data_IF_161342050243
#
_entry.id   IF_161342050243
#
_cell.length_a   1.000
_cell.length_b   1.000
_cell.length_c   1.000
_cell.angle_alpha   90.00
_cell.angle_beta   90.00
_cell.angle_gamma   90.00
#
_symmetry.space_group_name_H-M   'P 1'
#
loop_
_entity.id
_entity.type
_entity.pdbx_description
1 polymer ?
#
# COMPACT_ATOMS: atom_id res chain seq x y z
N UNK A 1 20.72 12.60 -34.45
CA UNK A 1 20.24 11.54 -34.04
C UNK A 1 19.62 10.94 -32.92
N UNK A 2 18.15 11.29 -32.95
CA UNK A 2 17.67 11.34 -31.65
C UNK A 2 17.34 10.39 -30.78
N UNK A 3 17.80 10.53 -29.22
CA UNK A 3 17.85 9.85 -28.15
C UNK A 3 16.29 9.15 -28.40
N UNK A 4 16.22 8.01 -28.68
CA UNK A 4 14.45 7.33 -28.04
C UNK A 4 14.51 7.08 -26.73
N UNK A 5 15.07 7.56 -25.27
CA UNK A 5 14.48 7.02 -24.21
C UNK A 5 12.98 7.48 -23.79
N UNK A 6 12.83 6.20 -24.77
CA UNK A 6 11.15 6.17 -24.23
C UNK A 6 11.01 5.25 -23.29
N UNK A 7 11.25 6.15 -21.96
CA UNK A 7 10.48 5.70 -20.59
C UNK A 7 8.59 5.13 -20.33
N UNK A 8 8.44 3.99 -21.25
CA UNK A 8 7.71 3.50 -20.45
C UNK A 8 7.25 3.45 -19.17
N UNK A 9 6.21 4.34 -19.38
CA UNK A 9 5.34 4.18 -18.06
C UNK A 9 4.61 3.12 -17.50
N UNK A 10 5.49 2.41 -16.33
CA UNK A 10 4.86 1.32 -15.88
C UNK A 10 6.07 0.69 -14.59
N UNK A 11 6.90 1.73 -13.80
CA UNK A 11 7.05 1.01 -12.25
C UNK A 11 6.09 2.21 -11.59
N UNK A 12 5.50 2.85 -11.24
CA UNK A 12 5.16 3.28 -10.22
C UNK A 12 4.21 2.86 -9.15
N UNK A 13 4.78 1.89 -8.91
CA UNK A 13 3.70 0.68 -8.00
C UNK A 13 4.85 1.39 -6.44
N UNK A 14 4.20 2.15 -5.72
CA UNK A 14 4.41 2.96 -4.16
C UNK A 14 4.82 1.72 -2.88
N UNK A 15 5.57 1.90 -1.70
CA UNK A 15 5.79 1.76 -0.37
C UNK A 15 4.42 2.04 0.09
N UNK A 16 3.20 1.61 0.90
CA UNK A 16 2.23 2.25 1.51
C UNK A 16 2.81 1.81 3.25
N UNK A 17 2.46 3.12 3.90
CA UNK A 17 2.46 2.98 5.17
C UNK A 17 0.95 3.36 5.99
N UNK A 18 0.26 3.12 6.80
CA UNK A 18 -1.03 3.02 7.31
C UNK A 18 -0.59 4.54 8.25
N UNK A 19 -1.83 4.94 9.33
CA UNK A 19 -1.56 5.64 10.01
C UNK A 19 -2.06 4.75 10.96
N UNK A 20 -0.93 4.94 11.91
CA UNK A 20 -0.76 3.53 13.25
C UNK A 20 -2.29 3.59 13.76
N UNK A 21 -2.64 2.38 13.93
CA UNK A 21 -3.88 1.38 14.79
C UNK A 21 -3.24 0.23 15.66
N UNK A 22 -2.15 0.13 15.82
CA UNK A 22 -2.18 -1.55 17.19
C UNK A 22 -1.07 -0.78 17.96
N UNK A 23 -1.46 -1.03 19.41
CA UNK A 23 -0.49 -0.82 20.51
C UNK A 23 0.19 -2.35 20.89
N UNK A 24 1.43 -1.98 20.19
CA UNK A 24 2.08 -3.31 20.80
C UNK A 24 3.28 -3.11 21.99
N UNK A 25 3.12 -3.63 22.93
CA UNK A 25 4.05 -3.27 24.36
C UNK A 25 4.46 -1.75 24.79
N UNK A 26 3.49 -1.23 24.46
CA UNK A 26 2.97 0.51 24.84
C UNK A 26 3.56 1.15 23.71
N UNK A 27 4.01 0.41 22.43
CA UNK A 27 3.91 1.54 21.21
C UNK A 27 3.06 1.28 20.05
N UNK A 28 2.83 2.27 19.72
CA UNK A 28 1.78 2.60 18.67
C UNK A 28 2.91 2.06 17.15
N UNK A 29 2.38 0.78 16.27
CA UNK A 29 2.63 0.39 15.44
C UNK A 29 2.06 0.72 14.63
N UNK A 30 2.58 0.86 13.16
CA UNK A 30 1.80 0.74 11.84
C UNK A 30 2.29 -0.16 10.97
N UNK A 31 1.70 -0.44 9.82
CA UNK A 31 1.82 -1.42 8.45
C UNK A 31 2.56 -0.81 7.86
N UNK A 32 3.73 -1.46 6.92
CA UNK A 32 4.06 -1.38 5.84
C UNK A 32 4.07 -2.13 5.08
N UNK A 33 3.29 -1.91 3.81
CA UNK A 33 3.05 -2.54 3.03
C UNK A 33 2.89 -2.26 1.57
N UNK A 34 3.38 -2.86 0.47
CA UNK A 34 3.34 -3.14 -0.93
C UNK A 34 2.25 -4.18 -1.88
N UNK A 35 1.56 -4.03 -2.61
CA UNK A 35 1.39 -5.10 -3.64
C UNK A 35 2.40 -5.93 -4.73
N UNK A 36 3.18 -4.91 -4.35
CA UNK A 36 4.57 -5.56 -5.28
C UNK A 36 5.85 -5.82 -3.71
N UNK A 37 6.04 -7.23 -3.52
CA UNK A 37 6.34 -7.85 -2.75
C UNK A 37 8.56 -7.12 -2.93
N UNK A 38 8.74 -7.30 -4.22
CA UNK A 38 10.43 -6.59 -3.85
C UNK A 38 10.71 -5.08 -3.71
N UNK A 39 9.65 -4.88 -3.74
CA UNK A 39 9.82 -3.31 -3.74
C UNK A 39 9.20 -3.01 -2.16
N UNK A 40 8.69 -3.71 -1.28
CA UNK A 40 8.01 -3.98 -0.06
C UNK A 40 9.41 -4.25 0.54
N UNK A 41 10.22 -5.55 0.17
CA UNK A 41 11.37 -5.69 0.98
C UNK A 41 12.76 -4.96 0.59
N UNK A 42 12.83 -4.31 -0.85
CA UNK A 42 14.07 -3.03 -0.55
C UNK A 42 13.82 -2.06 0.22
N UNK A 43 12.26 -1.62 0.06
CA UNK A 43 12.12 -0.88 1.21
C UNK A 43 12.21 -1.18 3.11
N UNK A 44 11.87 -2.24 3.19
CA UNK A 44 12.29 -3.06 4.35
C UNK A 44 13.79 -2.84 4.78
N UNK A 45 15.10 -3.17 3.95
CA UNK A 45 16.22 -3.54 4.04
C UNK A 45 16.52 -1.44 4.16
N UNK A 46 16.10 -0.82 3.47
CA UNK A 46 16.66 0.27 3.22
C UNK A 46 16.21 0.85 5.15
N UNK A 47 15.25 0.90 5.34
CA UNK A 47 14.82 1.22 6.61
C UNK A 47 15.37 0.41 7.76
N UNK A 48 16.27 -0.44 7.57
CA UNK A 48 16.88 -1.16 8.61
C UNK A 48 15.91 -2.47 9.37
N UNK A 49 14.82 -2.60 8.98
CA UNK A 49 14.02 -4.12 8.62
C UNK A 49 14.33 -5.06 8.37
N UNK A 50 14.92 -5.60 8.93
CA UNK A 50 15.03 -7.01 8.77
C UNK A 50 13.55 -8.37 8.17
N UNK A 51 14.80 -9.06 6.59
CA UNK A 51 13.33 -9.34 6.31
C UNK A 51 12.64 -10.91 6.69
N UNK A 52 13.21 -11.41 7.84
CA UNK A 52 12.79 -12.87 8.91
C UNK A 52 11.38 -11.79 9.77
N UNK A 53 11.10 -10.40 9.67
CA UNK A 53 10.28 -9.92 10.15
C UNK A 53 8.71 -9.81 9.70
N UNK A 54 9.08 -10.33 8.04
CA UNK A 54 8.04 -9.96 7.01
C UNK A 54 7.17 -11.13 7.27
N UNK A 55 5.92 -10.38 7.29
CA UNK A 55 4.53 -11.11 7.90
C UNK A 55 4.12 -11.65 6.44
N UNK A 56 3.88 -12.57 6.03
CA UNK A 56 3.34 -13.92 5.14
C UNK A 56 1.95 -14.52 5.52
N UNK A 57 1.25 -14.17 4.75
CA UNK A 57 -0.40 -14.88 4.78
C UNK A 57 -0.23 -16.58 4.45
N UNK A 58 0.84 -16.64 3.62
CA UNK A 58 1.08 -17.96 3.22
C UNK A 58 1.48 -18.59 4.81
N UNK A 59 2.66 -18.48 5.06
CA UNK A 59 3.13 -19.05 6.32
C UNK A 59 2.37 -18.46 7.70
N UNK A 60 2.39 -17.47 7.79
CA UNK A 60 1.60 -17.02 8.85
C UNK A 60 0.00 -16.19 9.01
N UNK A 61 -0.73 -16.37 10.47
CA UNK A 61 -1.96 -15.99 10.29
C UNK A 61 -2.15 -14.60 10.00
N UNK A 62 -1.98 -13.77 9.20
CA UNK A 62 -2.19 -12.72 9.12
C UNK A 62 -2.49 -12.11 7.42
N UNK A 63 -3.63 -11.26 7.10
CA UNK A 63 -4.86 -10.91 6.20
C UNK A 63 -3.94 -10.38 4.60
N UNK A 64 -2.87 -10.03 4.63
CA UNK A 64 -1.77 -9.73 3.87
C UNK A 64 -0.65 -9.81 3.84
N UNK A 65 0.15 -9.67 2.93
CA UNK A 65 1.49 -9.61 2.99
C UNK A 65 2.32 -8.29 3.77
N UNK A 66 2.86 -7.90 4.85
CA UNK A 66 3.16 -6.37 5.63
C UNK A 66 4.71 -6.65 6.31
N UNK A 67 5.28 -5.38 6.92
CA UNK A 67 5.52 -5.00 8.12
C UNK A 67 5.26 -4.58 8.87
N UNK A 68 5.11 -4.43 10.32
CA UNK A 68 5.18 -3.77 11.43
C UNK A 68 6.48 -2.89 11.40
N UNK A 69 6.23 -1.26 11.29
CA UNK A 69 6.86 -0.35 12.12
C UNK A 69 6.58 0.41 13.40
N UNK A 70 7.86 0.49 13.82
CA UNK A 70 7.57 1.91 15.04
C UNK A 70 7.65 3.15 14.22
N UNK A 71 7.17 4.41 15.42
CA UNK A 71 7.21 5.39 14.63
C UNK A 71 8.16 5.64 14.31
N UNK A 72 9.15 5.28 14.54
CA UNK A 72 10.88 6.25 14.44
C UNK A 72 10.66 5.72 13.20
N UNK A 73 10.79 4.48 12.79
CA UNK A 73 10.73 3.21 11.15
C UNK A 73 9.84 4.24 10.34
N UNK A 74 8.60 4.58 10.93
CA UNK A 74 7.43 5.25 9.76
C UNK A 74 7.81 6.50 9.42
N UNK A 75 8.44 7.10 10.62
CA UNK A 75 8.88 8.44 9.92
C UNK A 75 10.27 8.38 9.04
N UNK A 76 11.24 7.26 8.59
CA UNK A 76 12.41 6.82 7.85
C UNK A 76 11.54 6.49 6.87
N UNK A 77 10.56 5.70 6.39
CA UNK A 77 9.82 4.76 5.44
C UNK A 77 9.35 6.27 4.51
N UNK A 78 8.77 6.73 5.12
CA UNK A 78 8.12 8.36 4.59
C UNK A 78 9.39 9.37 3.94
N UNK A 79 10.04 9.66 4.27
CA UNK A 79 11.08 10.83 4.23
C UNK A 79 12.01 10.01 2.81
N UNK A 80 11.96 8.51 3.26
CA UNK A 80 12.22 7.48 1.65
C UNK A 80 11.24 7.32 0.33
N UNK A 81 10.24 7.75 0.77
CA UNK A 81 9.00 8.33 0.04
C UNK A 81 7.73 7.02 -0.35
N UNK A 82 7.72 6.19 0.94
CA UNK A 82 6.69 5.70 1.26
C UNK A 82 5.01 6.54 1.53
N UNK A 83 4.11 6.24 0.69
CA UNK A 83 2.89 7.07 0.59
C UNK A 83 2.20 6.44 2.17
N UNK A 84 1.91 7.62 2.87
CA UNK A 84 0.71 7.44 3.73
C UNK A 84 -0.80 7.26 3.41
N UNK A 85 -0.78 5.86 4.08
CA UNK A 85 -2.64 5.92 3.61
C UNK A 85 -3.25 5.93 5.00
N UNK A 86 -4.96 6.59 5.09
CA UNK A 86 -5.25 6.34 5.84
C UNK A 86 -6.20 4.97 6.51
N UNK A 87 -7.04 5.16 7.14
CA UNK A 87 -7.56 3.69 7.44
C UNK A 87 -8.57 3.03 6.43
N UNK A 88 -9.28 3.72 5.46
CA UNK A 88 -9.99 3.29 4.37
C UNK A 88 -8.94 3.06 2.97
N UNK A 89 -7.93 3.70 2.72
CA UNK A 89 -6.92 3.85 1.79
C UNK A 89 -6.34 2.27 2.01
N UNK A 90 -5.86 2.42 3.70
CA UNK A 90 -5.33 0.76 4.12
C UNK A 90 -6.14 -0.16 3.32
N UNK A 91 -7.49 -0.39 3.96
CA UNK A 91 -8.19 -1.56 3.92
C UNK A 91 -8.86 -1.38 2.35
N UNK A 92 -8.50 -0.68 1.90
CA UNK A 92 -8.83 -0.32 -0.03
C UNK A 92 -7.68 -1.05 -0.47
N UNK A 93 -6.38 -1.08 -0.46
CA UNK A 93 -4.94 -1.41 -1.03
C UNK A 93 -5.17 -3.30 -0.24
N UNK A 94 -5.33 -3.20 0.94
CA UNK A 94 -5.25 -4.92 1.14
C UNK A 94 -6.70 -5.48 0.68
N UNK A 95 -7.31 -5.00 0.61
CA UNK A 95 -8.60 -5.47 -0.37
C UNK A 95 -7.94 -6.25 -1.90
N UNK A 96 -6.98 -4.93 -2.40
CA UNK A 96 -6.32 -5.25 -3.57
C UNK A 96 -5.52 -6.15 -3.20
N UNK A 97 -4.39 -6.06 -2.64
CA UNK A 97 -3.54 -7.35 -2.50
C UNK A 97 -4.01 -8.71 -2.55
N UNK A 98 -5.27 -8.62 -1.58
CA UNK A 98 -6.14 -9.79 -1.50
C UNK A 98 -6.94 -10.57 -2.68
N UNK A 99 -7.16 -9.19 -3.67
CA UNK A 99 -7.72 -9.98 -4.86
C UNK A 99 -9.72 -9.97 -4.30
N UNK A 100 -9.54 -9.34 -3.87
CA UNK A 100 -10.88 -8.36 -3.22
C UNK A 100 -11.86 -7.73 -3.84
N UNK A 101 -12.15 -7.76 -4.85
CA UNK A 101 -13.40 -6.64 -5.51
C UNK A 101 -14.81 -6.74 -4.81
N UNK A 102 -15.15 -7.26 -4.03
CA UNK A 102 -16.51 -7.29 -2.92
C UNK A 102 -16.01 -6.33 -1.96
N UNK A 103 -14.80 -6.34 -1.40
CA UNK A 103 -14.33 -5.32 -0.25
C UNK A 103 -14.17 -3.98 -0.38
N UNK A 104 -13.74 -3.57 -1.71
CA UNK A 104 -13.32 -2.42 -2.60
C UNK A 104 -14.89 -1.85 -2.60
N UNK A 105 -15.89 -2.42 -2.90
CA UNK A 105 -17.34 -1.84 -3.24
C UNK A 105 -17.81 -1.47 -2.02
N UNK A 106 -18.23 -2.28 -0.40
CA UNK A 106 -18.31 -2.26 0.29
C UNK A 106 -17.20 -0.82 1.36
N UNK A 107 -15.83 -0.86 0.51
CA UNK A 107 -15.61 0.56 1.30
C UNK A 107 -15.89 1.75 0.78
N UNK A 108 -16.12 1.52 -0.56
CA UNK A 108 -16.58 3.01 -1.19
C UNK A 108 -17.50 3.38 -0.53
N UNK A 109 -18.55 2.52 -0.36
CA UNK A 109 -20.05 3.15 0.19
C UNK A 109 -20.10 4.06 1.69
N UNK A 110 -19.04 3.55 2.15
CA UNK A 110 -18.65 3.97 3.52
C UNK A 110 -17.53 5.16 3.37
N UNK A 111 -16.88 5.66 2.86
CA UNK A 111 -15.82 6.24 2.26
C UNK A 111 -16.61 7.38 1.69
N UNK A 112 -17.70 7.48 0.66
CA UNK A 112 -18.43 8.48 -0.15
C UNK A 112 -19.88 8.08 0.55
N UNK A 113 -20.49 8.66 1.02
CA UNK A 113 -22.37 8.05 0.73
C UNK A 113 -22.99 8.94 -0.13
N UNK A 114 -22.37 10.43 -1.02
CA UNK A 114 -22.85 10.77 -1.77
C UNK A 114 -22.73 11.28 -3.12
N UNK A 115 -21.68 9.91 -3.88
CA UNK A 115 -21.31 10.31 -5.19
C UNK A 115 -21.14 8.50 -5.99
N UNK A 116 -22.77 8.50 -6.77
CA UNK A 116 -22.58 7.15 -7.67
C UNK A 116 -21.41 6.49 -8.19
N UNK A 117 -21.11 5.03 -8.33
CA UNK A 117 -19.93 4.23 -8.83
C UNK A 117 -20.37 4.27 -10.42
N UNK A 118 -18.75 4.18 -10.63
CA UNK A 118 -18.40 3.67 -11.93
C UNK A 118 -17.44 2.46 -11.77
N UNK A 119 -18.15 1.51 -12.82
CA UNK A 119 -17.10 0.12 -12.41
C UNK A 119 -16.19 -0.28 -12.95
N UNK A 120 -15.12 -1.33 -12.08
CA UNK A 120 -13.64 -1.66 -12.25
C UNK A 120 -13.26 -1.74 -13.55
N UNK A 121 -12.66 -0.73 -13.94
CA UNK A 121 -10.80 -0.68 -14.56
C UNK A 121 -10.46 0.26 -14.67
N UNK A 122 -10.75 1.33 -13.61
CA UNK A 122 -9.53 2.45 -13.39
C UNK A 122 -9.88 2.27 -11.58
N UNK A 123 -8.19 3.04 -11.30
CA UNK A 123 -7.80 3.16 -9.91
C UNK A 123 -9.01 4.43 -9.84
N UNK A 124 -9.74 4.50 -8.61
CA UNK A 124 -10.91 5.91 -8.28
C UNK A 124 -10.09 7.06 -8.69
N UNK A 125 -10.70 7.84 -9.06
CA UNK A 125 -9.62 9.28 -9.89
C UNK A 125 -9.09 10.22 -8.44
N UNK A 126 -9.75 10.11 -6.85
CA UNK A 126 -9.10 10.33 -6.01
C UNK A 126 -7.57 10.21 -5.18
N UNK A 127 -8.00 8.80 -5.65
CA UNK A 127 -6.13 7.26 -5.19
C UNK A 127 -5.41 8.44 -7.01
N UNK A 128 -5.89 8.34 -7.87
CA UNK A 128 -4.91 8.62 -8.93
C UNK A 128 -4.29 10.18 -8.67
N UNK A 129 -5.43 10.92 -8.10
CA UNK A 129 -5.11 12.09 -7.76
C UNK A 129 -3.72 12.43 -6.29
N UNK A 130 -4.02 11.30 -5.90
CA UNK A 130 -2.92 10.79 -4.73
C UNK A 130 -1.59 10.57 -5.08
N UNK A 131 -1.53 9.98 -6.18
CA UNK A 131 -0.03 9.19 -6.65
C UNK A 131 -0.58 7.67 -7.62
N UNK A 132 -1.49 7.37 -6.89
CA UNK A 132 -2.02 5.61 -7.14
C UNK A 132 -1.93 5.54 -8.67
N UNK A 133 -1.26 3.91 -8.96
CA UNK A 133 -1.28 4.38 -10.73
C UNK A 133 -2.71 3.39 -10.91
N UNK A 134 -3.20 3.78 -12.15
CA UNK A 134 -4.32 3.45 -12.92
C UNK A 134 -4.90 2.07 -13.36
N UNK A 135 -3.84 1.68 -13.46
CA UNK A 135 -3.82 0.67 -14.63
C UNK A 135 -2.79 -0.43 -13.80
N UNK A 136 -2.89 -1.71 -13.42
CA UNK A 136 -2.26 -2.19 -12.51
C UNK A 136 -1.89 -3.92 -13.80
N UNK A 137 -0.63 -3.83 -14.09
CA UNK A 137 -0.35 -5.02 -14.83
C UNK A 137 -0.35 -6.53 -13.88
N UNK A 138 -0.51 -7.38 -14.28
CA UNK A 138 -0.99 -8.61 -13.60
C UNK A 138 0.35 -10.18 -14.41
#
# INVERSE_FOLDING_TARGET
>A
MDGNDSATAGDAMSVYVDSAIHTLRGRLMCHMFSPNLDQLHAMAERIGIEQRWFQDPLTMRVSWPHYDLDQARRAIAIDMGAVICDRYQTVAMAAIIQGRPDKLRRIRALADPGRGFAPAVHVPAWLAEQGFPQVWDW
#
